data_IF_328994098277
#
_entry.id   IF_328994098277
#
_cell.length_a   1.000
_cell.length_b   1.000
_cell.length_c   1.000
_cell.angle_alpha   90.00
_cell.angle_beta   90.00
_cell.angle_gamma   90.00
#
_symmetry.space_group_name_H-M   'P 1'
#
loop_
_entity.id
_entity.type
_entity.pdbx_description
1 polymer ?
#
# COMPACT_ATOMS: atom_id res chain seq x y z
N UNK A 1 -8.88 -13.41 5.93
CA UNK A 1 -8.74 -13.25 4.17
C UNK A 1 -9.84 -14.12 2.89
N UNK A 2 -9.87 -13.25 1.80
CA UNK A 2 -10.48 -13.90 0.81
C UNK A 2 -12.11 -14.12 1.52
N UNK A 3 -12.69 -13.07 2.21
CA UNK A 3 -14.22 -13.66 3.09
C UNK A 3 -14.28 -14.37 4.25
N UNK A 4 -12.96 -15.45 4.15
CA UNK A 4 -13.08 -16.28 5.61
C UNK A 4 -12.49 -15.45 6.75
N UNK A 5 -12.59 -16.40 7.98
CA UNK A 5 -12.89 -15.76 8.96
C UNK A 5 -11.28 -16.57 9.75
N UNK A 6 -10.69 -16.06 10.92
CA UNK A 6 -9.33 -16.59 11.38
C UNK A 6 -9.78 -17.55 11.84
N UNK A 7 -10.75 -18.15 12.32
CA UNK A 7 -11.18 -19.27 12.93
C UNK A 7 -11.36 -20.34 11.70
N UNK A 8 -11.73 -19.75 10.90
CA UNK A 8 -12.34 -21.26 9.10
C UNK A 8 -11.09 -20.32 7.61
N UNK A 9 -9.92 -20.37 8.11
CA UNK A 9 -8.70 -19.40 7.17
C UNK A 9 -9.16 -19.88 5.84
N UNK A 10 -8.87 -19.45 4.65
CA UNK A 10 -8.28 -20.16 3.24
C UNK A 10 -7.30 -20.79 3.45
N UNK A 11 -7.41 -21.96 2.32
CA UNK A 11 -5.82 -22.75 2.62
C UNK A 11 -5.69 -22.80 1.37
N UNK A 12 -4.73 -22.40 0.69
CA UNK A 12 -3.77 -22.95 -0.66
C UNK A 12 -2.83 -24.15 -0.41
N UNK A 13 -3.01 -25.01 -1.21
CA UNK A 13 -2.48 -26.27 -1.51
C UNK A 13 -1.12 -26.22 -2.33
N UNK A 14 -0.30 -26.47 -1.89
CA UNK A 14 1.09 -26.31 -2.88
C UNK A 14 1.72 -27.46 -2.56
N UNK A 15 2.35 -27.80 -3.55
CA UNK A 15 3.78 -29.10 -3.61
C UNK A 15 5.23 -28.42 -3.46
N UNK A 16 5.91 -29.43 -3.28
CA UNK A 16 7.28 -29.07 -3.02
C UNK A 16 7.75 -28.77 -4.66
N UNK A 17 8.66 -27.01 -4.37
CA UNK A 17 9.44 -26.34 -5.33
C UNK A 17 8.71 -25.99 -6.17
N UNK A 18 7.43 -25.94 -5.75
CA UNK A 18 6.53 -24.70 -6.58
C UNK A 18 6.51 -23.51 -6.74
N UNK A 19 5.96 -22.61 -7.07
CA UNK A 19 6.21 -21.11 -7.30
C UNK A 19 5.23 -20.85 -7.66
N UNK A 20 4.62 -19.81 -5.89
CA UNK A 20 3.44 -19.50 -5.80
C UNK A 20 3.24 -17.54 -5.70
N UNK A 21 2.64 -17.63 -6.96
CA UNK A 21 1.92 -16.04 -7.20
C UNK A 21 1.21 -15.65 -5.94
N UNK A 22 1.54 -14.95 -5.13
CA UNK A 22 -0.09 -14.36 -4.10
C UNK A 22 0.18 -12.99 -4.45
N UNK A 23 -1.25 -12.59 -4.77
CA UNK A 23 -1.53 -10.97 -5.50
C UNK A 23 -2.05 -10.73 -3.94
N UNK A 24 -2.19 -9.81 -2.99
CA UNK A 24 -1.60 -9.03 -1.83
C UNK A 24 -2.58 -7.67 -2.28
N UNK A 25 -4.04 -8.05 -2.06
CA UNK A 25 -4.49 -6.67 -1.90
C UNK A 25 -5.27 -6.30 -0.51
N UNK A 26 -4.74 -4.89 -0.42
CA UNK A 26 -5.82 -4.29 0.86
C UNK A 26 -6.52 -3.07 0.79
N UNK A 27 -8.09 -4.24 0.67
CA UNK A 27 -9.08 -3.05 0.13
C UNK A 27 -9.80 -2.72 1.63
N UNK A 28 -9.13 -2.79 3.09
CA UNK A 28 -9.60 -2.41 3.78
C UNK A 28 -10.05 -0.52 4.05
N UNK A 29 -10.98 -0.26 4.64
CA UNK A 29 -11.21 1.07 4.76
C UNK A 29 -10.49 1.86 5.88
N UNK A 30 -9.58 1.45 6.70
CA UNK A 30 -8.68 1.78 7.62
C UNK A 30 -7.78 1.31 8.03
N UNK A 31 -7.57 0.31 7.77
CA UNK A 31 -6.33 -0.56 8.51
C UNK A 31 -5.70 -1.23 7.30
N UNK A 32 -4.15 -0.43 8.23
CA UNK A 32 -2.79 -0.73 7.57
C UNK A 32 -2.46 -2.08 8.19
N UNK A 33 -1.90 -3.44 7.46
CA UNK A 33 -1.87 -4.55 7.73
C UNK A 33 0.44 -4.99 7.50
N UNK A 34 0.63 -5.49 8.58
CA UNK A 34 1.85 -6.02 8.30
C UNK A 34 2.14 -7.88 7.94
N UNK A 35 2.34 -8.42 6.67
CA UNK A 35 2.30 -9.50 5.85
C UNK A 35 3.45 -10.18 5.93
N UNK A 36 3.33 -11.61 6.48
CA UNK A 36 4.36 -12.29 6.08
C UNK A 36 3.72 -13.94 6.17
N UNK A 37 4.71 -15.00 5.74
CA UNK A 37 4.54 -16.16 5.56
C UNK A 37 5.34 -17.06 6.70
N UNK A 38 4.70 -17.84 7.51
CA UNK A 38 5.55 -18.90 7.95
C UNK A 38 6.60 -19.46 7.18
N UNK A 39 7.92 -19.53 7.86
CA UNK A 39 8.59 -21.02 7.49
C UNK A 39 9.14 -19.95 5.83
N UNK A 40 8.80 -19.18 5.44
CA UNK A 40 8.68 -18.70 4.01
C UNK A 40 9.21 -17.53 4.09
N UNK A 41 10.35 -16.74 2.72
CA UNK A 41 10.24 -15.52 2.34
C UNK A 41 9.72 -15.20 1.22
N UNK A 42 9.45 -14.06 1.22
CA UNK A 42 8.33 -13.19 -0.51
C UNK A 42 9.27 -12.69 -1.18
N UNK A 43 9.13 -13.09 -2.25
CA UNK A 43 10.13 -12.02 -3.09
C UNK A 43 9.04 -10.90 -3.75
N UNK A 44 8.85 -9.84 -3.65
CA UNK A 44 8.02 -8.92 -4.41
C UNK A 44 8.54 -8.82 -5.69
N UNK A 45 6.95 -8.89 -6.59
CA UNK A 45 7.57 -8.87 -8.04
C UNK A 45 6.63 -7.47 -8.59
N UNK A 46 5.95 -7.44 -8.22
CA UNK A 46 4.44 -6.04 -8.15
C UNK A 46 4.20 -5.21 -6.93
N UNK A 47 4.51 -4.34 -7.45
CA UNK A 47 3.72 -3.18 -6.34
C UNK A 47 2.77 -2.05 -7.15
N UNK A 48 1.25 -2.38 -6.51
CA UNK A 48 -0.11 -1.48 -7.40
C UNK A 48 0.02 -1.38 -9.14
N UNK A 49 0.22 -3.02 -9.32
CA UNK A 49 0.12 -3.56 -10.52
C UNK A 49 1.09 -3.80 -11.30
N UNK A 50 2.46 -2.86 -10.75
CA UNK A 50 3.69 -1.97 -11.69
C UNK A 50 4.59 -3.03 -11.67
N UNK A 51 5.77 -3.75 -12.68
CA UNK A 51 6.39 -4.84 -12.51
C UNK A 51 7.31 -3.65 -11.97
N UNK A 52 8.30 -4.59 -10.56
CA UNK A 52 9.86 -3.97 -10.21
C UNK A 52 10.64 -5.14 -9.76
N UNK A 53 11.93 -4.57 -9.66
CA UNK A 53 13.04 -5.70 -10.16
C UNK A 53 12.93 -6.55 -8.38
N UNK A 54 13.13 -7.88 -8.51
CA UNK A 54 12.54 -8.73 -7.17
C UNK A 54 13.57 -8.49 -6.10
N UNK A 55 12.40 -8.13 -5.06
CA UNK A 55 13.18 -8.34 -3.91
C UNK A 55 12.34 -8.74 -2.40
N UNK A 56 13.48 -10.05 -2.11
CA UNK A 56 13.57 -11.11 -0.84
C UNK A 56 13.28 -10.23 0.13
N UNK A 57 12.10 -10.27 0.58
CA UNK A 57 11.74 -9.94 2.43
C UNK A 57 11.12 -11.26 3.08
N UNK A 58 11.26 -10.70 3.64
CA UNK A 58 10.24 -11.67 5.54
C UNK A 58 9.11 -11.24 6.00
N UNK A 59 8.91 -9.72 5.73
CA UNK A 59 7.63 -9.13 5.55
C UNK A 59 7.31 -7.73 5.00
N UNK A 60 5.99 -7.54 4.71
CA UNK A 60 5.68 -6.32 3.96
C UNK A 60 4.88 -5.51 4.74
N UNK A 61 4.89 -4.21 4.75
CA UNK A 61 3.60 -3.06 5.27
C UNK A 61 2.66 -2.73 3.73
N UNK A 62 1.29 -2.84 4.16
CA UNK A 62 0.54 -2.94 3.08
C UNK A 62 -0.33 -1.96 3.74
N UNK A 63 -0.78 -1.17 3.03
CA UNK A 63 -1.84 -0.03 3.38
C UNK A 63 -3.05 0.21 2.44
N UNK A 64 -3.88 0.76 2.74
CA UNK A 64 -5.35 0.76 2.31
C UNK A 64 -5.11 1.18 0.83
N UNK A 65 -5.99 0.40 -0.05
CA UNK A 65 -5.21 0.49 -1.38
C UNK A 65 -4.27 0.21 -2.38
N UNK A 66 -3.02 0.03 -1.62
CA UNK A 66 -1.74 -0.73 -2.12
C UNK A 66 -2.09 -2.17 -2.57
N UNK A 67 -1.58 -2.49 -3.42
CA UNK A 67 -1.14 -4.32 -3.89
C UNK A 67 0.11 -4.35 -3.74
N UNK A 68 0.52 -5.92 -3.52
CA UNK A 68 2.13 -6.07 -4.22
C UNK A 68 1.62 -7.64 -4.32
N UNK A 69 1.93 -7.73 -5.63
CA UNK A 69 2.53 -9.31 -6.22
C UNK A 69 3.91 -9.91 -5.52
N UNK A 70 3.58 -10.77 -4.74
CA UNK A 70 5.03 -11.70 -3.87
C UNK A 70 5.02 -13.21 -4.53
N UNK A 71 5.97 -13.72 -5.00
CA UNK A 71 6.40 -15.37 -5.17
C UNK A 71 6.95 -15.68 -3.49
N UNK A 72 6.31 -16.92 -3.38
CA UNK A 72 6.55 -17.57 -2.35
C UNK A 72 7.20 -19.12 -2.82
N UNK A 73 8.51 -19.72 -2.71
CA UNK A 73 8.96 -20.78 -3.17
C UNK A 73 8.92 -21.91 -2.53
N UNK A 74 7.98 -23.05 -2.38
CA UNK A 74 7.87 -24.11 -1.99
C UNK A 74 8.58 -24.62 -1.19
N UNK A 75 9.85 -24.79 -0.75
CA UNK A 75 10.58 -25.59 0.10
C UNK A 75 10.65 -25.90 0.95
N UNK A 76 9.64 -25.68 1.85
CA UNK A 76 9.86 -25.80 3.68
C UNK A 76 8.39 -26.52 3.74
N UNK A 77 8.44 -27.66 3.52
CA UNK A 77 6.91 -28.72 3.63
C UNK A 77 6.70 -28.75 5.13
N UNK A 78 5.30 -28.16 4.73
CA UNK A 78 4.21 -28.12 6.15
C UNK A 78 2.98 -27.55 5.97
N UNK A 79 2.70 -27.37 7.54
CA UNK A 79 1.03 -26.53 7.10
C UNK A 79 1.56 -25.02 7.83
N UNK A 80 1.73 -23.92 7.12
CA UNK A 80 2.32 -22.90 7.69
C UNK A 80 0.87 -21.89 7.13
N UNK A 81 1.04 -20.82 8.73
CA UNK A 81 0.32 -19.41 8.26
C UNK A 81 0.74 -18.53 7.65
N UNK A 82 -0.02 -18.05 6.62
CA UNK A 82 -0.28 -16.98 6.25
C UNK A 82 -1.17 -15.26 7.20
N UNK A 83 -0.36 -14.32 7.35
CA UNK A 83 -0.49 -13.76 8.57
C UNK A 83 -0.35 -11.85 7.76
N UNK A 84 -1.71 -11.58 8.21
CA UNK A 84 -1.85 -10.14 8.05
C UNK A 84 -2.04 -9.45 9.42
N UNK A 85 -1.40 -9.13 10.40
CA UNK A 85 -1.14 -7.98 11.71
C UNK A 85 -1.29 -7.00 11.07
N UNK A 86 -2.44 -6.28 11.92
CA UNK A 86 -2.68 -4.85 12.01
C UNK A 86 -1.31 -4.32 12.38
N UNK A 87 -1.10 -2.68 11.81
CA UNK A 87 0.15 -2.26 11.93
C UNK A 87 -0.32 -1.59 13.68
N UNK A 88 -1.18 -0.60 13.53
CA UNK A 88 -1.87 -0.07 14.81
C UNK A 88 -3.25 -1.08 15.29
N UNK A 89 -3.15 -1.07 16.62
CA UNK A 89 -4.38 -1.60 17.56
C UNK A 89 -3.89 -3.43 17.85
N UNK A 90 -4.99 -4.09 18.95
CA UNK A 90 -4.83 -4.80 19.37
C UNK A 90 -5.64 -5.66 18.48
N UNK A 91 -5.96 -5.78 17.09
CA UNK A 91 -7.01 -7.14 16.69
C UNK A 91 -6.53 -7.52 16.12
N UNK A 92 -7.41 -9.24 16.31
CA UNK A 92 -6.68 -10.23 15.89
C UNK A 92 -6.67 -10.56 14.42
N UNK A 93 -5.01 -11.05 13.83
CA UNK A 93 -4.44 -11.12 12.89
C UNK A 93 -5.72 -11.42 11.91
N UNK A 94 -5.57 -11.04 10.44
CA UNK A 94 -6.15 -12.01 9.38
C UNK A 94 -5.49 -13.37 9.36
N UNK A 95 -5.84 -14.25 8.57
CA UNK A 95 -5.22 -15.59 8.77
C UNK A 95 -5.64 -16.61 7.03
N UNK A 96 -4.68 -16.82 6.37
CA UNK A 96 -4.85 -17.83 5.62
C UNK A 96 -3.57 -19.03 5.85
N UNK A 97 -3.85 -20.58 5.11
CA UNK A 97 -2.57 -21.66 5.15
C UNK A 97 -2.11 -21.90 4.40
N UNK A 98 -1.03 -21.64 4.18
CA UNK A 98 -0.26 -22.52 3.09
C UNK A 98 0.26 -23.86 3.53
N UNK A 99 -0.58 -24.97 2.57
CA UNK A 99 -0.85 -26.13 2.74
C UNK A 99 0.04 -27.10 1.61
N UNK A 100 1.32 -27.73 2.55
CA UNK A 100 1.90 -28.64 1.38
C UNK A 100 1.14 -30.15 1.35
N UNK A 101 0.74 -30.08 0.05
CA UNK A 101 0.38 -31.61 -0.11
C UNK A 101 0.60 -32.88 0.27
N UNK A 102 1.98 -33.10 0.65
CA UNK A 102 3.03 -34.67 1.21
C UNK A 102 2.86 -33.88 3.42
N UNK A 103 2.16 -33.07 3.19
CA UNK A 103 1.89 -32.47 4.81
C UNK A 103 0.30 -32.70 5.09
N UNK A 104 -0.46 -33.32 4.47
CA UNK A 104 -2.05 -34.22 4.59
C UNK A 104 -2.01 -34.48 6.07
N UNK A 105 -3.02 -33.61 7.17
CA UNK A 105 -3.06 -33.94 8.01
C UNK A 105 -2.38 -33.81 9.20
N UNK A 106 -1.22 -33.05 8.72
CA UNK A 106 -0.60 -32.30 9.33
C UNK A 106 -1.28 -30.99 10.17
N UNK A 107 -0.82 -30.89 11.78
CA UNK A 107 -1.40 -29.41 12.18
C UNK A 107 -1.23 -28.04 12.00
N UNK A 108 -1.85 -27.00 11.59
CA UNK A 108 -1.47 -25.60 11.17
C UNK A 108 0.04 -25.69 12.36
N UNK A 109 1.09 -24.59 11.99
CA UNK A 109 2.08 -24.62 12.64
C UNK A 109 1.52 -23.20 13.86
N UNK A 110 1.30 -23.62 15.15
CA UNK A 110 1.35 -21.90 16.04
C UNK A 110 1.36 -20.98 15.97
N UNK A 111 1.31 -19.52 16.23
CA UNK A 111 1.77 -19.05 16.47
C UNK A 111 1.73 -17.93 15.33
N UNK A 112 2.42 -16.79 15.67
CA UNK A 112 2.61 -15.91 14.23
C UNK A 112 3.91 -15.94 13.60
N UNK A 113 4.00 -15.84 12.31
CA UNK A 113 5.31 -15.96 11.79
C UNK A 113 6.30 -15.07 12.45
N UNK A 114 7.57 -15.64 12.59
CA UNK A 114 8.93 -15.20 12.83
C UNK A 114 9.46 -13.38 12.29
N UNK A 115 9.01 -14.00 11.22
CA UNK A 115 9.33 -12.63 9.88
C UNK A 115 8.28 -11.39 10.05
N UNK A 116 7.42 -11.72 11.08
CA UNK A 116 6.56 -10.22 11.47
C UNK A 116 6.91 -9.12 12.20
N UNK A 117 8.06 -9.95 13.28
CA UNK A 117 8.36 -9.25 14.17
C UNK A 117 10.20 -9.42 13.66
N UNK A 118 10.86 -9.74 13.11
CA UNK A 118 12.23 -10.20 12.97
C UNK A 118 12.50 -10.12 10.95
N UNK A 119 13.88 -10.21 10.84
CA UNK A 119 14.11 -9.79 9.10
C UNK A 119 14.09 -8.62 9.08
N UNK A 120 13.77 -9.34 7.37
CA UNK A 120 14.01 -7.76 6.74
C UNK A 120 12.60 -7.56 6.14
N UNK A 121 12.13 -6.27 6.48
CA UNK A 121 10.84 -5.33 6.12
C UNK A 121 11.41 -4.93 4.65
N UNK A 122 10.31 -4.83 3.87
CA UNK A 122 10.20 -4.15 2.44
C UNK A 122 10.34 -2.68 2.76
N UNK A 123 11.00 -1.67 2.25
CA UNK A 123 10.71 -0.04 1.80
C UNK A 123 10.99 -0.02 0.92
N UNK A 124 9.86 1.21 0.41
CA UNK A 124 9.82 1.82 -0.87
C UNK A 124 11.21 2.37 -1.43
N UNK A 125 12.39 2.87 -0.51
CA UNK A 125 13.72 2.42 -1.30
C UNK A 125 14.30 1.30 -1.87
N UNK A 126 14.00 0.02 -1.58
CA UNK A 126 14.59 -1.35 -2.16
C UNK A 126 13.36 -1.39 -3.28
N UNK A 127 12.49 -0.90 -3.50
CA UNK A 127 11.38 -0.94 -5.13
C UNK A 127 12.34 -0.47 -6.00
N UNK A 128 12.23 -1.00 -7.32
CA UNK A 128 12.52 -0.21 -8.29
C UNK A 128 12.26 -0.68 -9.73
N UNK A 129 11.55 0.31 -10.27
CA UNK A 129 10.54 -0.39 -11.63
C UNK A 129 11.33 -0.84 -12.78
N UNK A 130 10.42 -1.86 -13.02
CA UNK A 130 11.37 -2.29 -14.70
C UNK A 130 11.15 -1.39 -15.73
N UNK A 131 10.10 -0.90 -15.19
CA UNK A 131 9.29 0.00 -16.71
C UNK A 131 10.26 1.20 -16.83
N UNK A 132 10.29 2.13 -18.01
CA UNK A 132 10.99 3.50 -17.77
C UNK A 132 10.10 4.18 -16.99
N UNK A 133 10.44 4.91 -15.90
CA UNK A 133 9.98 6.08 -15.16
C UNK A 133 10.42 7.58 -16.07
N UNK A 134 9.33 8.29 -15.83
CA UNK A 134 8.86 9.73 -16.27
C UNK A 134 10.64 10.02 -15.79
N UNK A 135 11.20 10.97 -17.31
CA UNK A 135 12.47 11.51 -16.75
C UNK A 135 12.38 12.36 -15.86
N UNK A 136 13.78 12.32 -15.26
CA UNK A 136 14.01 13.25 -14.67
C UNK A 136 14.10 14.27 -14.64
N UNK A 137 14.02 15.65 -13.61
CA UNK A 137 14.31 17.18 -14.04
C UNK A 137 13.30 18.29 -13.53
N UNK A 138 13.26 19.32 -13.56
CA UNK A 138 12.19 20.20 -12.99
C UNK A 138 10.84 20.06 -13.47
N UNK A 139 9.73 20.20 -12.21
CA UNK A 139 8.76 20.22 -13.09
C UNK A 139 7.98 21.35 -13.04
N UNK A 140 7.16 21.35 -13.95
CA UNK A 140 6.51 21.98 -14.70
C UNK A 140 5.53 22.78 -13.89
N UNK A 141 5.08 22.25 -12.46
CA UNK A 141 4.31 22.13 -11.29
C UNK A 141 4.10 21.78 -10.24
N UNK A 142 4.16 22.12 -8.53
CA UNK A 142 4.20 21.66 -8.19
C UNK A 142 3.06 22.19 -6.87
N UNK A 143 2.75 21.37 -6.12
CA UNK A 143 1.67 21.31 -5.31
C UNK A 143 2.23 20.49 -3.57
N UNK A 144 2.26 21.76 -2.87
CA UNK A 144 2.75 21.65 -1.95
C UNK A 144 1.11 21.29 -0.83
N UNK A 145 0.98 20.16 -0.06
CA UNK A 145 -0.21 19.74 0.44
C UNK A 145 0.43 19.46 1.61
N UNK A 146 -0.28 20.33 2.79
CA UNK A 146 -0.43 19.86 4.05
C UNK A 146 -1.57 18.97 4.70
N UNK A 147 -1.12 17.56 5.27
CA UNK A 147 -2.40 16.71 5.19
C UNK A 147 -2.87 17.06 6.95
N UNK A 148 -3.91 17.66 7.05
CA UNK A 148 -4.15 17.59 8.60
C UNK A 148 -5.77 17.23 8.76
N UNK A 149 -5.64 17.10 10.39
CA UNK A 149 -6.86 16.49 11.06
C UNK A 149 -7.47 16.13 12.31
N UNK A 150 -8.38 15.63 12.46
CA UNK A 150 -8.08 14.90 13.93
C UNK A 150 -8.05 16.00 15.07
N UNK A 151 -7.48 15.11 16.45
CA UNK A 151 -7.54 15.86 17.61
C UNK A 151 -7.23 16.84 17.69
N UNK A 152 -6.18 17.43 17.39
CA UNK A 152 -5.94 19.09 17.06
C UNK A 152 -6.54 19.84 16.31
N UNK A 153 -7.67 19.55 15.63
CA UNK A 153 -8.52 20.11 15.09
C UNK A 153 -10.27 19.33 15.49
N UNK A 154 -10.77 20.10 14.53
CA UNK A 154 -12.19 19.63 14.62
C UNK A 154 -12.42 17.91 14.01
N UNK A 155 -12.45 16.79 14.84
CA UNK A 155 -12.07 15.52 14.77
C UNK A 155 -12.93 15.18 13.40
N UNK A 156 -14.01 15.63 12.94
CA UNK A 156 -15.17 15.55 12.29
C UNK A 156 -14.61 16.20 10.35
N UNK A 157 -13.42 17.10 10.59
CA UNK A 157 -12.99 17.78 9.39
C UNK A 157 -11.68 17.00 9.08
N UNK A 158 -11.27 17.15 7.92
CA UNK A 158 -9.79 16.26 7.29
C UNK A 158 -9.40 17.32 6.10
N UNK A 159 -8.24 17.60 6.37
CA UNK A 159 -7.85 18.67 5.27
C UNK A 159 -6.96 18.85 4.36
N UNK A 160 -7.07 18.78 3.61
CA UNK A 160 -5.65 18.38 2.19
C UNK A 160 -5.05 19.73 1.74
N UNK A 161 -4.12 20.37 2.07
CA UNK A 161 -3.64 21.57 2.01
C UNK A 161 -4.48 22.75 2.10
N UNK A 162 -5.35 22.74 3.77
CA UNK A 162 -5.92 23.45 4.77
C UNK A 162 -7.12 23.67 3.86
N UNK A 163 -7.92 22.64 3.37
CA UNK A 163 -9.35 23.11 2.66
C UNK A 163 -9.89 21.73 2.54
N UNK A 164 -10.98 21.13 2.80
CA UNK A 164 -11.88 20.34 2.81
C UNK A 164 -12.47 20.01 1.17
N UNK A 165 -12.81 19.11 0.83
CA UNK A 165 -13.89 18.25 0.25
C UNK A 165 -15.61 18.40 0.81
N UNK A 166 -15.99 18.77 -0.55
CA UNK A 166 -16.60 19.07 -1.87
C UNK A 166 -15.70 20.83 -1.91
N UNK A 167 -15.68 21.45 -1.02
CA UNK A 167 -15.57 22.72 -1.38
C UNK A 167 -13.99 22.72 -1.36
N UNK A 168 -12.93 21.93 -1.40
CA UNK A 168 -11.93 22.38 -1.78
C UNK A 168 -11.74 22.70 -3.27
N UNK A 169 -10.80 23.72 -3.33
CA UNK A 169 -10.40 24.34 -4.70
C UNK A 169 -9.65 23.08 -5.98
N UNK A 170 -9.60 22.58 -6.59
CA UNK A 170 -9.24 21.36 -7.76
C UNK A 170 -7.93 21.97 -7.54
N UNK A 171 -6.65 20.93 -7.82
CA UNK A 171 -5.81 20.63 -8.59
C UNK A 171 -5.54 20.95 -9.79
N UNK A 172 -5.35 22.43 -10.69
CA UNK A 172 -5.59 22.75 -11.75
C UNK A 172 -4.25 22.49 -12.78
N UNK A 173 -4.10 21.48 -13.41
CA UNK A 173 -3.21 20.99 -14.75
C UNK A 173 -3.32 21.05 -15.90
N UNK A 174 -2.08 20.68 -16.69
CA UNK A 174 -2.26 21.12 -18.15
C UNK A 174 -1.66 19.57 -18.89
N UNK A 175 -2.37 19.29 -20.19
CA UNK A 175 -1.97 17.83 -20.84
C UNK A 175 -0.39 18.12 -21.38
N UNK A 176 0.50 17.00 -20.88
CA UNK A 176 1.65 17.66 -21.23
C UNK A 176 2.40 17.87 -20.20
N UNK A 177 1.79 18.22 -19.21
CA UNK A 177 2.61 18.96 -17.92
C UNK A 177 3.18 17.73 -16.91
N UNK A 178 4.29 17.62 -16.61
CA UNK A 178 5.15 16.92 -15.32
C UNK A 178 5.24 17.95 -13.81
N UNK A 179 4.03 17.25 -13.13
CA UNK A 179 3.51 17.77 -11.96
C UNK A 179 4.07 16.87 -10.71
N UNK A 180 4.44 17.47 -9.90
CA UNK A 180 5.00 17.35 -8.40
C UNK A 180 4.23 17.48 -7.23
N UNK A 181 3.75 16.43 -6.35
CA UNK A 181 2.93 16.32 -5.20
C UNK A 181 3.84 16.39 -3.82
N UNK A 182 4.03 17.55 -3.25
CA UNK A 182 4.63 17.31 -2.18
C UNK A 182 3.48 17.06 -0.91
N UNK A 183 3.42 16.22 -0.14
CA UNK A 183 2.70 15.91 0.74
C UNK A 183 3.92 16.21 2.57
N UNK A 184 2.97 16.51 3.13
CA UNK A 184 3.75 16.63 4.59
C UNK A 184 2.61 16.68 5.81
N UNK A 185 2.15 15.40 6.39
CA UNK A 185 1.53 14.93 7.60
C UNK A 185 1.59 15.23 8.65
N UNK A 186 0.51 16.16 9.34
CA UNK A 186 0.56 17.41 10.16
C UNK A 186 -0.55 16.43 11.25
N UNK A 187 -0.49 15.00 11.02
CA UNK A 187 -1.83 14.08 12.20
C UNK A 187 -0.78 13.56 12.60
N UNK A 188 -1.66 12.44 13.73
CA UNK A 188 -0.69 11.70 14.07
C UNK A 188 -1.29 10.10 13.43
N UNK A 189 -1.79 10.04 12.31
CA UNK A 189 -2.59 8.53 11.81
C UNK A 189 -1.51 8.60 10.59
N UNK A 190 -1.37 7.63 9.59
CA UNK A 190 -0.85 7.40 8.80
C UNK A 190 -1.99 7.88 7.06
N UNK A 191 -1.58 8.33 6.25
CA UNK A 191 -2.45 8.42 5.06
C UNK A 191 -2.19 8.11 4.14
N UNK A 192 -2.16 6.69 3.53
CA UNK A 192 -2.28 6.04 1.95
C UNK A 192 -3.33 7.12 1.12
N UNK A 193 -2.36 7.51 0.26
CA UNK A 193 -2.53 8.65 -0.95
C UNK A 193 -2.74 8.25 -2.11
N UNK A 194 -3.93 8.34 -3.20
CA UNK A 194 -3.97 7.48 -4.37
C UNK A 194 -5.09 8.30 -5.30
N UNK A 195 -3.99 8.31 -6.11
CA UNK A 195 -4.25 9.34 -7.33
C UNK A 195 -4.83 8.58 -8.21
N UNK A 196 -6.59 8.80 -8.53
CA UNK A 196 -6.88 7.97 -9.99
C UNK A 196 -6.27 8.36 -11.23
N UNK A 197 -6.40 7.57 -12.16
CA UNK A 197 -6.35 7.93 -13.50
C UNK A 197 -5.25 8.35 -13.83
N UNK A 198 -3.52 8.27 -13.16
CA UNK A 198 -2.62 8.23 -12.94
C UNK A 198 -1.69 7.20 -12.06
N UNK A 199 -0.38 6.73 -13.07
CA UNK A 199 0.14 6.43 -12.28
C UNK A 199 1.38 7.23 -11.97
N UNK A 200 2.45 7.30 -10.95
CA UNK A 200 3.28 8.29 -10.51
C UNK A 200 4.50 7.72 -10.36
N UNK A 201 5.59 8.25 -10.44
CA UNK A 201 6.74 8.42 -9.79
C UNK A 201 6.75 8.32 -8.18
N UNK A 202 7.17 7.55 -7.49
CA UNK A 202 7.72 7.66 -5.83
C UNK A 202 9.03 6.79 -5.60
N UNK A 203 9.65 7.69 -6.05
CA UNK A 203 11.28 7.18 -5.69
C UNK A 203 11.67 6.75 -7.18
N UNK A 204 12.09 5.59 -6.97
CA UNK A 204 12.46 4.60 -8.32
C UNK A 204 11.27 3.85 -8.66
N UNK A 205 9.98 3.69 -8.08
CA UNK A 205 8.70 3.30 -8.79
C UNK A 205 7.93 3.83 -9.28
N UNK A 206 6.90 3.24 -10.18
CA UNK A 206 5.52 3.59 -10.46
C UNK A 206 4.67 3.03 -9.38
N UNK A 207 4.03 3.92 -9.32
CA UNK A 207 2.40 3.25 -7.99
C UNK A 207 1.15 4.22 -8.24
N UNK A 208 0.16 3.67 -7.62
CA UNK A 208 -0.74 4.64 -8.05
C UNK A 208 -1.05 4.84 -6.22
N UNK A 209 -0.95 4.67 -5.20
CA UNK A 209 -0.95 4.63 -3.69
C UNK A 209 0.40 4.96 -3.20
N UNK A 210 0.14 5.74 -2.17
CA UNK A 210 1.89 6.23 -1.31
C UNK A 210 1.55 6.59 0.09
N UNK A 211 1.81 6.35 0.84
CA UNK A 211 1.84 5.98 2.03
C UNK A 211 2.60 7.40 3.28
N UNK A 212 1.56 8.25 3.36
CA UNK A 212 2.75 9.34 4.07
C UNK A 212 2.60 8.82 5.32
N UNK A 213 3.48 8.87 6.22
CA UNK A 213 3.87 8.73 7.69
C UNK A 213 3.43 9.06 9.16
N UNK A 214 2.58 9.32 9.96
CA UNK A 214 2.16 10.30 10.73
C UNK A 214 3.22 11.11 11.77
N UNK A 215 3.19 12.37 12.29
CA UNK A 215 4.39 12.53 12.98
C UNK A 215 5.39 13.52 12.15
N UNK A 216 4.88 14.29 11.20
CA UNK A 216 5.74 15.36 10.32
C UNK A 216 6.33 14.35 9.20
N UNK A 217 5.66 13.12 8.96
CA UNK A 217 6.47 12.32 7.76
C UNK A 217 6.11 13.04 6.39
N UNK A 218 6.70 12.35 5.25
CA UNK A 218 6.68 13.55 3.80
C UNK A 218 6.79 12.51 3.14
N UNK A 219 5.93 12.55 2.13
CA UNK A 219 6.16 11.92 0.56
C UNK A 219 5.88 12.83 -0.46
N UNK A 220 6.39 12.43 -1.38
CA UNK A 220 6.53 13.53 -2.92
C UNK A 220 6.10 11.90 -4.12
N UNK A 221 5.23 12.81 -4.83
CA UNK A 221 5.52 11.51 -5.96
C UNK A 221 5.70 12.40 -7.17
N UNK A 222 5.48 12.27 -8.36
CA UNK A 222 5.40 12.83 -9.96
C UNK A 222 4.89 12.12 -10.88
N UNK A 223 4.17 12.86 -11.51
CA UNK A 223 3.23 12.28 -12.87
C UNK A 223 3.04 13.03 -13.59
N UNK A 224 3.02 12.41 -15.08
CA UNK A 224 2.90 13.01 -16.23
C UNK A 224 1.09 13.25 -16.67
N UNK A 225 1.02 14.37 -16.85
CA UNK A 225 -0.81 14.83 -17.21
C UNK A 225 -0.83 14.19 -18.21
N UNK A 226 -1.39 13.22 -18.72
CA UNK A 226 -1.23 12.56 -20.00
C UNK A 226 -2.51 11.74 -20.52
N UNK A 227 -3.80 12.07 -19.30
CA UNK A 227 -4.91 11.65 -18.88
C UNK A 227 -5.86 12.17 -18.98
N UNK A 228 -6.35 13.19 -20.22
CA UNK A 228 -7.21 14.18 -19.74
C UNK A 228 -8.71 13.90 -18.82
N UNK A 229 -9.30 14.57 -18.26
CA UNK A 229 -10.18 14.43 -17.51
C UNK A 229 -10.20 15.19 -15.61
N UNK A 230 -10.87 14.80 -14.71
CA UNK A 230 -11.18 15.00 -13.78
C UNK A 230 -11.10 13.66 -12.44
N UNK A 231 -9.73 14.10 -12.27
CA UNK A 231 -9.48 12.44 -11.37
C UNK A 231 -9.51 12.70 -10.14
N UNK A 232 -9.96 11.85 -8.89
CA UNK A 232 -9.77 12.35 -7.84
C UNK A 232 -8.39 11.55 -6.86
N UNK A 233 -8.21 12.96 -5.91
CA UNK A 233 -6.87 12.28 -5.45
C UNK A 233 -7.24 12.31 -3.59
N UNK A 234 -6.73 11.45 -3.15
CA UNK A 234 -7.71 10.77 -1.86
C UNK A 234 -6.95 10.81 -1.06
N UNK A 235 -7.02 10.77 0.57
CA UNK A 235 -6.65 9.42 0.98
C UNK A 235 -7.62 8.31 1.47
N UNK A 236 -6.75 6.86 1.26
CA UNK A 236 -7.60 6.15 1.16
C UNK A 236 -8.09 5.49 2.15
N UNK A 237 -8.06 6.31 3.72
CA UNK A 237 -8.46 5.94 4.95
C UNK A 237 -10.38 6.36 4.36
N UNK A 238 -10.70 5.76 4.35
CA UNK A 238 -12.49 6.02 4.25
C UNK A 238 -13.23 6.98 4.90
N UNK A 239 -12.76 7.12 6.35
CA UNK A 239 -13.14 8.50 7.34
C UNK A 239 -12.45 9.89 6.73
N UNK A 240 -10.81 9.51 6.66
CA UNK A 240 -10.28 10.81 6.62
C UNK A 240 -10.81 11.31 5.26
N UNK A 241 -11.16 10.14 4.37
CA UNK A 241 -11.89 10.81 2.49
C UNK A 241 -13.25 11.17 3.21
N UNK A 242 -14.15 10.49 3.63
CA UNK A 242 -15.66 11.24 3.91
C UNK A 242 -15.63 12.03 4.89
N UNK A 243 -14.48 12.51 5.47
CA UNK A 243 -14.22 13.88 6.54
C UNK A 243 -13.58 14.66 5.26
N UNK A 244 -13.66 14.65 4.55
CA UNK A 244 -12.72 15.89 3.45
C UNK A 244 -11.55 15.83 2.83
N UNK A 245 -10.89 14.94 3.37
CA UNK A 245 -9.21 14.41 3.07
C UNK A 245 -9.10 14.36 1.39
N UNK A 246 -9.64 14.93 0.47
CA UNK A 246 -9.59 14.57 -0.89
C UNK A 246 -9.86 15.93 -1.41
N UNK A 247 -9.23 15.79 -2.94
CA UNK A 247 -9.04 17.18 -4.26
C UNK A 247 -9.30 16.35 -5.08
N UNK A 248 -10.10 17.34 -6.48
CA UNK A 248 -9.67 16.92 -7.19
C UNK A 248 -8.21 17.55 -8.33
N UNK A 249 -8.03 16.75 -8.84
CA UNK A 249 -7.27 17.09 -10.26
C UNK A 249 -7.77 17.26 -11.73
N UNK A 250 -7.98 18.26 -12.25
CA UNK A 250 -8.59 19.13 -13.18
C UNK A 250 -8.16 19.79 -14.41
N UNK A 251 -8.00 18.90 -15.52
CA UNK A 251 -7.52 19.63 -16.64
C UNK A 251 -8.08 20.37 -16.86
N UNK A 252 -6.83 21.77 -17.56
CA UNK A 252 -7.53 23.00 -17.60
C UNK A 252 -7.33 23.65 -19.00
#
# INVERSE_FOLDING_TARGET
VNGRLPEAPAEFEVRRGERVRLRLINPGGATTYRVAVGGHRMTVTHTDGRPVEPVTVDRLTIGMGERYDVVVEAENPGVWPLVAATVEGDSAPARAVLRYADAAGSALRDGLPEGLQTGRALRYGDLQSVETLPAEGAPDRTFDLRLSGGMMMDPDVWTMGGQAYPDAAPLEVREGERVRVNMSNMSMMLHPMHLHGHFFRAGNVLKDTVQVAPHMGRASFEFVVDNPGRWFFHCHNLYHLHAGMAREVRYV
#
